data_IF_241291051751
#
_entry.id   IF_241291051751
#
_cell.length_a   1.000
_cell.length_b   1.000
_cell.length_c   1.000
_cell.angle_alpha   90.00
_cell.angle_beta   90.00
_cell.angle_gamma   90.00
#
_symmetry.space_group_name_H-M   'P 1'
#
loop_
_entity.id
_entity.type
_entity.pdbx_description
1 polymer ?
#
# COMPACT_ATOMS: atom_id res chain seq x y z
N UNK A 1 -22.46 -22.12 5.42
CA UNK A 1 -21.85 -21.02 5.42
C UNK A 1 -22.62 -19.99 5.91
N UNK A 2 -22.46 -18.88 6.70
CA UNK A 2 -23.25 -17.38 6.51
C UNK A 2 -21.94 -16.93 5.63
N UNK A 3 -22.54 -16.47 4.81
CA UNK A 3 -21.74 -15.66 3.72
C UNK A 3 -21.99 -14.37 3.64
N UNK A 4 -22.81 -13.62 4.39
CA UNK A 4 -23.07 -12.24 5.12
C UNK A 4 -22.09 -12.04 6.22
N UNK A 5 -21.73 -13.00 7.27
CA UNK A 5 -20.90 -12.97 7.98
C UNK A 5 -19.36 -12.99 7.50
N UNK A 6 -19.07 -13.86 6.93
CA UNK A 6 -17.60 -13.45 6.29
C UNK A 6 -17.26 -12.64 5.51
N UNK A 7 -18.34 -11.95 4.96
CA UNK A 7 -18.55 -10.83 3.78
C UNK A 7 -17.63 -9.53 4.60
N UNK A 8 -18.63 -9.75 5.72
CA UNK A 8 -18.71 -8.20 6.46
C UNK A 8 -17.14 -8.52 7.20
N UNK A 9 -16.58 -9.35 7.46
CA UNK A 9 -15.28 -10.22 8.57
C UNK A 9 -14.04 -9.99 7.54
N UNK A 10 -14.49 -9.75 6.50
CA UNK A 10 -13.22 -9.35 5.08
C UNK A 10 -12.93 -7.86 5.35
N UNK A 11 -13.78 -7.19 5.39
CA UNK A 11 -13.20 -5.89 5.79
C UNK A 11 -12.48 -5.90 6.36
N UNK A 12 -12.28 -6.25 7.70
CA UNK A 12 -10.90 -6.17 8.48
C UNK A 12 -9.58 -6.35 8.13
N UNK A 13 -9.56 -7.56 7.40
CA UNK A 13 -8.57 -8.57 6.86
C UNK A 13 -8.44 -7.53 5.75
N UNK A 14 -8.59 -6.88 4.73
CA UNK A 14 -8.52 -5.89 3.93
C UNK A 14 -8.25 -4.94 4.76
N UNK A 15 -8.38 -3.48 5.63
CA UNK A 15 -8.22 -2.33 6.33
C UNK A 15 -6.71 -3.31 7.27
N UNK A 16 -6.93 -3.95 7.94
CA UNK A 16 -5.43 -4.45 8.22
C UNK A 16 -4.38 -4.25 7.20
N UNK A 17 -4.42 -4.99 6.42
CA UNK A 17 -3.62 -5.20 4.67
C UNK A 17 -2.81 -3.86 4.41
N UNK A 18 -4.27 -3.15 4.19
CA UNK A 18 -4.02 -1.99 3.63
C UNK A 18 -3.65 -0.67 4.63
N UNK A 19 -3.38 -0.91 6.28
CA UNK A 19 -2.65 0.21 6.79
C UNK A 19 -1.89 -0.60 7.36
N UNK A 20 -1.20 -1.57 7.45
CA UNK A 20 0.49 -2.31 7.71
C UNK A 20 1.17 -1.95 6.73
N UNK A 21 0.67 -2.52 5.24
CA UNK A 21 1.07 -1.60 4.40
C UNK A 21 1.28 -0.89 4.22
N UNK A 22 0.66 0.21 4.28
CA UNK A 22 1.13 1.55 4.29
C UNK A 22 2.36 1.99 5.57
N UNK A 23 2.41 1.41 6.43
CA UNK A 23 2.92 1.21 7.58
C UNK A 23 4.89 1.16 6.99
N UNK A 24 4.66 0.17 6.41
CA UNK A 24 6.01 -0.20 6.10
C UNK A 24 5.86 0.78 4.68
N UNK A 25 5.43 0.52 3.16
CA UNK A 25 5.59 1.87 2.55
C UNK A 25 5.85 3.34 2.52
N UNK A 26 5.28 4.10 3.69
CA UNK A 26 5.23 5.50 4.06
C UNK A 26 6.71 5.44 4.29
N UNK A 27 7.36 5.16 5.10
CA UNK A 27 8.16 5.64 6.00
C UNK A 27 9.85 5.76 4.82
N UNK A 28 9.72 4.90 3.95
CA UNK A 28 10.29 4.53 2.92
C UNK A 28 10.16 5.51 2.11
N UNK A 29 9.20 5.68 1.45
CA UNK A 29 8.83 6.82 0.11
C UNK A 29 9.08 8.24 0.86
N UNK A 30 8.77 8.65 1.88
CA UNK A 30 8.85 9.74 2.79
C UNK A 30 10.65 9.83 2.62
N UNK A 31 11.47 9.42 3.77
CA UNK A 31 12.40 9.02 4.11
C UNK A 31 13.29 9.32 2.10
N UNK A 32 12.63 8.24 1.22
CA UNK A 32 13.96 7.90 0.41
C UNK A 32 13.56 9.29 -1.00
N UNK A 33 12.55 9.74 -1.10
CA UNK A 33 11.75 10.82 -1.84
C UNK A 33 12.60 12.26 -1.61
N UNK A 34 12.09 12.21 0.01
CA UNK A 34 12.72 13.56 0.24
C UNK A 34 13.99 13.72 0.50
N UNK A 35 15.09 13.00 0.91
CA UNK A 35 16.48 12.71 0.62
C UNK A 35 16.52 13.03 -0.78
N UNK A 36 16.21 12.13 -1.66
CA UNK A 36 16.64 12.27 -3.40
C UNK A 36 16.05 14.28 -3.55
N UNK A 37 15.17 14.66 -3.51
CA UNK A 37 14.78 15.99 -3.67
C UNK A 37 15.71 17.02 -3.13
N UNK A 38 15.98 16.56 -1.58
CA UNK A 38 16.41 17.79 -0.93
C UNK A 38 18.10 17.80 -1.38
N UNK A 39 18.70 16.62 -1.20
CA UNK A 39 20.30 16.40 -1.06
C UNK A 39 20.63 16.62 -3.05
N UNK A 40 20.06 16.24 -3.61
CA UNK A 40 20.37 15.87 -5.14
C UNK A 40 21.35 14.77 -5.29
N UNK A 41 22.45 15.61 -6.90
CA UNK A 41 23.60 14.36 -7.01
C UNK A 41 23.38 12.44 -6.79
N UNK A 42 24.92 12.47 -6.29
CA UNK A 42 24.53 10.69 -6.12
C UNK A 42 23.65 10.31 -5.52
N UNK A 43 23.28 10.90 -4.50
CA UNK A 43 22.33 10.57 -3.33
C UNK A 43 20.43 10.58 -4.69
N UNK A 44 20.22 11.15 -4.99
CA UNK A 44 19.40 11.28 -6.06
C UNK A 44 19.54 10.61 -7.41
N UNK A 45 20.53 10.20 -7.09
CA UNK A 45 21.19 9.14 -8.99
C UNK A 45 20.68 7.64 -8.31
N UNK A 46 21.38 7.16 -6.99
CA UNK A 46 20.93 6.29 -6.44
C UNK A 46 19.81 5.81 -6.19
N UNK A 47 19.03 6.71 -5.56
CA UNK A 47 17.42 6.33 -5.35
C UNK A 47 16.55 6.40 -6.70
N UNK A 48 17.16 7.18 -7.75
CA UNK A 48 16.55 7.11 -8.81
C UNK A 48 16.88 5.49 -9.37
N UNK A 49 17.77 5.35 -9.88
CA UNK A 49 17.93 4.13 -10.13
C UNK A 49 17.40 2.70 -9.59
N UNK A 50 17.64 2.70 -8.27
CA UNK A 50 16.50 2.01 -7.02
C UNK A 50 15.33 1.54 -7.80
N UNK A 51 14.46 2.96 -7.24
CA UNK A 51 12.83 2.39 -8.16
C UNK A 51 12.74 2.57 -9.51
N UNK A 52 13.58 3.09 -10.14
CA UNK A 52 13.83 2.79 -11.66
C UNK A 52 13.62 1.45 -11.99
N UNK A 53 14.94 0.62 -11.14
CA UNK A 53 14.90 -0.74 -11.67
C UNK A 53 14.08 -1.59 -11.16
N UNK A 54 13.52 -1.43 -9.95
CA UNK A 54 12.49 -2.02 -8.98
C UNK A 54 11.09 -1.95 -9.93
N UNK A 55 10.68 -0.59 -10.44
CA UNK A 55 9.57 -0.40 -11.55
C UNK A 55 9.52 -1.16 -12.77
N UNK A 56 10.74 -1.64 -13.57
CA UNK A 56 10.99 -1.75 -14.57
C UNK A 56 10.67 -3.56 -14.51
N UNK A 57 10.62 -4.06 -13.39
CA UNK A 57 9.91 -5.21 -13.27
C UNK A 57 8.44 -5.23 -12.95
N UNK A 58 7.76 -5.93 -14.24
CA UNK A 58 6.33 -6.23 -13.76
C UNK A 58 5.78 -6.69 -12.17
N UNK A 59 5.08 -5.79 -11.18
CA UNK A 59 4.82 -5.66 -10.46
C UNK A 59 4.19 -6.88 -9.72
N UNK A 60 3.18 -7.21 -10.43
CA UNK A 60 2.09 -8.33 -10.24
C UNK A 60 3.49 -9.65 -10.36
N UNK A 61 4.09 -9.81 -11.00
CA UNK A 61 5.55 -10.81 -10.89
C UNK A 61 6.29 -10.59 -9.98
N UNK A 62 7.03 -9.85 -9.66
CA UNK A 62 7.72 -9.20 -8.11
C UNK A 62 7.31 -10.10 -7.17
N UNK A 63 5.75 -9.34 -6.82
CA UNK A 63 5.02 -9.43 -5.91
C UNK A 63 4.75 -10.80 -5.69
N UNK A 64 4.24 -11.64 -6.32
CA UNK A 64 3.92 -13.13 -6.44
C UNK A 64 4.83 -13.77 -6.07
N UNK A 65 6.26 -13.54 -7.07
CA UNK A 65 7.14 -14.63 -7.01
C UNK A 65 7.97 -14.15 -5.43
N UNK A 66 7.71 -13.03 -4.53
CA UNK A 66 8.32 -12.56 -3.38
C UNK A 66 7.20 -13.70 -2.29
N UNK A 67 6.16 -13.80 -2.36
CA UNK A 67 5.06 -13.91 -1.38
C UNK A 67 5.47 -15.89 -1.71
N UNK A 68 5.70 -15.99 -3.04
CA UNK A 68 5.56 -17.58 -3.04
C UNK A 68 6.59 -18.36 -2.49
N UNK A 69 8.24 -17.30 -2.72
CA UNK A 69 9.64 -17.67 -1.85
C UNK A 69 9.17 -17.31 -0.46
N UNK A 70 8.27 -16.60 0.02
CA UNK A 70 8.53 -17.30 1.37
C UNK A 70 7.14 -17.88 2.07
N UNK A 71 6.20 -18.28 1.61
CA UNK A 71 5.20 -19.35 1.67
C UNK A 71 6.11 -20.69 1.72
N UNK A 72 7.20 -20.98 0.86
CA UNK A 72 8.10 -22.02 1.00
C UNK A 72 8.88 -22.20 1.76
N UNK A 73 9.41 -21.01 2.42
CA UNK A 73 10.08 -20.69 3.53
C UNK A 73 9.71 -21.02 4.86
N UNK A 74 8.40 -20.12 4.57
CA UNK A 74 7.70 -20.70 6.09
C UNK A 74 7.35 -22.41 6.01
N UNK A 75 6.98 -23.22 5.35
CA UNK A 75 6.39 -24.51 5.27
C UNK A 75 7.60 -25.09 5.05
N UNK A 76 8.96 -25.02 5.02
CA UNK A 76 10.16 -25.61 5.22
C UNK A 76 10.53 -25.59 6.85
N UNK A 77 10.09 -24.58 7.42
CA UNK A 77 10.68 -24.43 8.59
C UNK A 77 9.37 -24.53 9.80
N UNK A 78 8.57 -25.30 9.76
CA UNK A 78 7.51 -25.92 10.73
C UNK A 78 7.89 -25.28 12.06
N UNK A 79 8.67 -26.19 12.31
CA UNK A 79 9.25 -25.68 13.90
C UNK A 79 9.34 -24.59 14.37
N UNK A 80 9.05 -22.97 13.39
CA UNK A 80 9.43 -21.60 13.96
C UNK A 80 8.00 -21.78 13.90
N UNK A 81 6.91 -22.02 13.78
CA UNK A 81 5.75 -21.88 13.39
C UNK A 81 4.75 -23.20 14.14
N UNK A 82 4.55 -23.45 15.13
CA UNK A 82 3.67 -24.26 15.90
C UNK A 82 2.48 -24.26 15.93
N UNK A 83 2.14 -23.34 15.40
CA UNK A 83 0.59 -23.53 15.27
C UNK A 83 0.05 -22.62 13.97
N UNK A 84 -0.98 -23.45 13.27
CA UNK A 84 -2.01 -22.62 11.77
C UNK A 84 -2.10 -21.33 11.92
N UNK A 85 -2.23 -20.42 13.53
CA UNK A 85 -2.49 -19.03 13.33
C UNK A 85 -1.56 -18.75 13.29
N UNK A 86 -0.18 -18.95 13.99
CA UNK A 86 0.94 -18.21 14.18
C UNK A 86 1.58 -18.23 12.67
N UNK A 87 1.22 -19.11 11.39
CA UNK A 87 1.21 -18.95 9.85
C UNK A 87 0.64 -18.43 9.38
N UNK A 88 -0.86 -18.29 9.22
CA UNK A 88 -1.29 -17.29 9.04
C UNK A 88 -1.04 -16.31 9.26
N UNK A 89 -1.08 -15.33 10.13
CA UNK A 89 -0.44 -13.88 11.02
C UNK A 89 0.46 -14.11 10.56
N UNK A 90 1.61 -14.74 10.10
CA UNK A 90 3.27 -14.55 9.51
C UNK A 90 3.18 -14.65 8.15
N UNK A 91 2.32 -15.20 7.20
CA UNK A 91 1.50 -15.12 6.02
C UNK A 91 1.42 -13.80 5.47
N UNK A 92 0.38 -13.14 6.23
CA UNK A 92 -0.48 -12.22 6.17
C UNK A 92 0.75 -10.50 6.59
N UNK A 93 1.58 -10.95 7.48
CA UNK A 93 2.95 -9.78 7.84
C UNK A 93 3.30 -9.64 6.93
N UNK A 94 3.83 -10.97 6.29
CA UNK A 94 4.90 -11.00 5.10
C UNK A 94 4.56 -10.39 3.66
N UNK A 95 3.04 -10.83 3.72
CA UNK A 95 2.16 -10.10 2.47
C UNK A 95 2.09 -8.48 2.58
N UNK A 96 2.20 -7.98 3.50
CA UNK A 96 1.84 -6.89 3.80
C UNK A 96 3.42 -6.04 3.83
N UNK A 97 4.24 -6.48 4.35
CA UNK A 97 5.46 -5.85 4.23
C UNK A 97 6.25 -6.17 2.54
N UNK A 98 6.04 -7.37 1.78
CA UNK A 98 6.57 -7.03 0.57
C UNK A 98 5.92 -6.45 0.02
N UNK A 99 4.56 -6.24 -0.18
CA UNK A 99 3.69 -4.85 -0.40
C UNK A 99 4.08 -4.10 -0.35
N UNK A 100 4.05 -3.64 1.01
CA UNK A 100 5.21 -2.24 1.25
C UNK A 100 6.26 -1.87 0.58
N UNK A 101 7.30 -3.03 0.38
CA UNK A 101 8.74 -2.47 -0.11
C UNK A 101 8.83 -2.68 -1.79
N UNK A 102 7.52 -2.84 -2.07
CA UNK A 102 7.55 -3.19 -3.47
C UNK A 102 6.68 -2.05 -4.09
N UNK A 103 6.06 -1.12 -3.29
CA UNK A 103 4.79 0.06 -3.59
C UNK A 103 5.49 1.18 -3.37
N UNK A 104 6.37 1.28 -2.28
CA UNK A 104 6.97 2.52 -2.14
C UNK A 104 7.30 3.89 -2.80
N UNK A 105 7.86 3.08 -4.56
CA UNK A 105 8.20 3.87 -5.60
C UNK A 105 7.67 4.73 -6.21
N UNK A 106 5.70 4.35 -6.05
CA UNK A 106 5.20 6.03 -6.83
C UNK A 106 5.13 6.91 -6.37
N UNK A 107 5.20 6.56 -5.00
CA UNK A 107 5.03 7.76 -3.91
C UNK A 107 6.06 8.15 -3.41
N UNK A 108 7.46 7.80 -3.43
CA UNK A 108 9.06 8.06 -3.42
C UNK A 108 8.87 9.19 -5.02
N UNK A 109 8.63 8.85 -5.85
CA UNK A 109 8.85 9.96 -7.20
C UNK A 109 7.86 10.90 -6.85
N UNK A 110 7.05 11.06 -6.66
CA UNK A 110 5.92 12.38 -6.80
C UNK A 110 6.40 13.47 -5.11
N UNK A 111 6.83 12.51 -4.20
CA UNK A 111 7.58 13.59 -3.22
C UNK A 111 8.79 13.95 -3.37
N UNK A 112 9.79 13.00 -4.56
CA UNK A 112 11.21 13.24 -5.03
C UNK A 112 10.69 15.00 -5.76
N UNK A 113 9.82 14.95 -6.71
CA UNK A 113 9.43 16.21 -7.69
C UNK A 113 8.76 17.09 -6.76
N UNK A 114 8.16 16.88 -5.68
CA UNK A 114 7.77 18.43 -4.89
C UNK A 114 9.17 18.76 -4.21
N UNK A 115 9.74 17.80 -3.65
CA UNK A 115 10.52 18.40 -2.49
C UNK A 115 11.90 19.24 -3.56
N UNK A 116 12.13 19.22 -4.70
CA UNK A 116 12.60 19.52 -5.97
C UNK A 116 12.18 20.80 -5.70
N UNK A 117 10.76 20.79 -6.14
CA UNK A 117 10.37 22.13 -6.01
C UNK A 117 10.38 23.13 -5.06
N UNK A 118 9.84 22.50 -3.54
CA UNK A 118 9.99 23.55 -2.50
C UNK A 118 11.33 23.75 -1.94
N UNK A 119 12.40 23.06 -2.69
CA UNK A 119 13.99 23.31 -2.14
C UNK A 119 14.45 24.85 -2.47
N UNK A 120 13.59 25.27 -3.52
CA UNK A 120 13.76 26.11 -4.55
C UNK A 120 12.73 27.79 -4.34
N UNK A 121 11.97 27.50 -3.13
CA UNK A 121 11.13 28.67 -2.70
C UNK A 121 11.77 29.45 -1.75
N UNK A 122 11.47 30.84 -1.83
CA UNK A 122 12.13 32.08 -1.37
C UNK A 122 12.62 31.35 0.45
N UNK A 123 11.10 30.94 0.65
CA UNK A 123 11.57 31.10 2.32
C UNK A 123 12.28 29.71 2.96
N UNK A 124 12.68 29.09 1.73
CA UNK A 124 13.40 27.27 2.37
C UNK A 124 14.95 28.09 1.69
N UNK A 125 14.91 29.52 0.71
CA UNK A 125 16.65 29.36 0.34
C UNK A 125 16.98 30.37 1.59
N UNK A 126 15.98 31.18 2.25
CA UNK A 126 16.26 32.35 3.29
C UNK A 126 16.55 31.79 4.61
N UNK A 127 16.04 30.29 4.85
CA UNK A 127 16.25 29.27 6.27
C UNK A 127 17.51 28.88 5.89
N UNK A 128 18.28 28.40 4.73
CA UNK A 128 19.02 28.16 4.39
C UNK A 128 20.36 29.50 4.54
N UNK A 129 20.46 30.52 3.77
CA UNK A 129 20.86 31.97 3.89
C UNK A 129 21.18 32.26 5.23
N UNK A 130 19.94 32.02 6.14
CA UNK A 130 20.23 32.26 7.82
C UNK A 130 21.01 31.09 8.57
N UNK A 131 21.84 30.08 8.05
CA UNK A 131 22.64 29.17 8.30
C UNK A 131 21.78 27.82 9.21
N UNK A 132 20.27 27.71 8.30
CA UNK A 132 19.91 26.62 8.96
C UNK A 132 20.31 25.56 8.66
N UNK A 133 20.42 24.38 9.87
CA UNK A 133 20.74 22.83 9.16
C UNK A 133 19.57 22.38 8.35
N UNK A 134 20.51 21.13 7.64
CA UNK A 134 19.23 20.49 6.67
C UNK A 134 18.46 19.51 7.35
N UNK A 135 18.71 19.30 8.36
CA UNK A 135 17.50 18.91 9.23
C UNK A 135 16.44 19.04 9.73
N UNK A 136 16.94 20.77 10.06
CA UNK A 136 15.54 21.48 10.11
C UNK A 136 14.83 22.11 9.05
N UNK A 137 15.21 22.60 8.18
CA UNK A 137 14.81 22.67 6.73
C UNK A 137 14.26 21.74 6.37
N UNK A 138 14.78 20.05 6.45
CA UNK A 138 13.20 18.82 6.21
C UNK A 138 12.37 19.05 6.85
N UNK A 139 12.65 18.82 8.29
CA UNK A 139 11.48 18.89 9.28
C UNK A 139 10.72 19.71 8.89
N UNK A 140 11.20 21.44 9.25
CA UNK A 140 10.09 22.43 9.56
C UNK A 140 9.64 23.08 8.12
N UNK A 141 10.85 22.69 6.98
CA UNK A 141 9.62 23.11 6.03
C UNK A 141 9.14 22.36 4.56
N UNK A 142 10.22 21.51 4.57
CA UNK A 142 9.53 20.40 3.53
C UNK A 142 8.63 19.75 4.12
N UNK A 143 9.02 18.94 4.69
CA UNK A 143 8.11 17.64 5.03
C UNK A 143 6.71 18.04 5.54
N UNK A 144 6.05 19.02 6.17
CA UNK A 144 4.64 19.92 6.40
C UNK A 144 4.17 19.59 5.20
N UNK A 145 5.12 20.75 4.16
CA UNK A 145 4.30 21.05 2.94
C UNK A 145 4.48 19.46 1.75
N UNK A 146 5.14 18.72 2.17
CA UNK A 146 5.09 17.74 1.20
C UNK A 146 4.03 16.33 1.72
N UNK A 147 3.91 16.63 3.02
CA UNK A 147 3.08 15.36 3.82
C UNK A 147 1.31 15.71 3.25
N UNK A 148 0.58 16.52 2.89
CA UNK A 148 -0.51 16.32 2.18
C UNK A 148 -0.34 15.58 1.17
N UNK A 149 0.32 15.82 0.20
CA UNK A 149 0.42 14.82 -1.29
C UNK A 149 0.84 13.47 -0.87
N UNK A 150 1.56 13.02 0.51
CA UNK A 150 1.72 11.69 0.78
C UNK A 150 -0.08 11.27 1.33
N UNK A 151 -0.27 12.16 2.53
CA UNK A 151 -1.39 11.50 2.71
C UNK A 151 -2.52 11.05 1.83
N UNK A 152 -2.63 11.95 0.54
CA UNK A 152 -3.71 11.95 -0.29
C UNK A 152 -3.39 10.61 -1.53
N UNK A 153 -2.02 10.66 -1.69
CA UNK A 153 -1.66 9.17 -1.90
C UNK A 153 -1.58 7.88 -1.46
N UNK A 154 -1.50 7.76 -0.07
CA UNK A 154 -2.16 6.94 0.78
C UNK A 154 -3.25 6.63 0.64
N UNK A 155 -4.25 7.54 1.26
CA UNK A 155 -5.29 6.73 0.41
C UNK A 155 -5.86 6.20 -0.69
N UNK A 156 -5.12 6.82 -1.60
CA UNK A 156 -5.51 6.08 -3.34
C UNK A 156 -5.07 5.02 -3.24
N UNK A 157 -3.56 4.52 -2.96
CA UNK A 157 -2.97 3.66 -2.87
C UNK A 157 -3.85 2.21 -2.07
N UNK A 158 -4.45 3.16 -0.92
CA UNK A 158 -4.58 1.90 -0.02
C UNK A 158 -5.70 1.16 -1.08
N UNK A 159 -6.77 1.71 -1.54
CA UNK A 159 -7.90 1.20 -2.33
C UNK A 159 -6.62 -0.06 -4.16
N UNK A 160 -6.14 0.31 -4.21
CA UNK A 160 -5.05 -0.61 -4.98
C UNK A 160 -4.80 -1.63 -3.93
N UNK A 161 -4.12 -1.37 -2.78
CA UNK A 161 -3.16 -2.54 -1.71
C UNK A 161 -5.12 -3.79 -1.66
N UNK A 162 -5.86 -3.30 -1.15
CA UNK A 162 -7.09 -4.29 -0.99
C UNK A 162 -7.56 -4.90 -2.32
N UNK A 163 -7.35 -4.53 -3.56
CA UNK A 163 -7.51 -5.00 -4.81
C UNK A 163 -5.81 -5.85 -5.09
N UNK A 164 -5.15 -5.56 -4.84
CA UNK A 164 -4.21 -6.55 -4.68
C UNK A 164 -4.10 -7.62 -4.29
N UNK A 165 -4.47 -7.32 -3.12
CA UNK A 165 -4.09 -8.77 -2.04
C UNK A 165 -5.56 -9.72 -2.09
N UNK A 166 -6.89 -8.82 -2.76
CA UNK A 166 -7.89 -10.08 -3.57
C UNK A 166 -7.29 -10.65 -4.86
N UNK A 167 -6.65 -10.00 -5.55
CA UNK A 167 -6.56 -11.05 -6.40
C UNK A 167 -5.14 -11.91 -6.55
N UNK A 168 -4.32 -11.78 -5.66
CA UNK A 168 -3.26 -12.48 -4.84
C UNK A 168 -3.78 -14.01 -4.30
N UNK A 169 -4.65 -13.28 -3.48
CA UNK A 169 -6.01 -14.44 -2.86
C UNK A 169 -6.40 -15.15 -3.91
N UNK A 170 -7.26 -14.35 -4.82
CA UNK A 170 -7.97 -15.52 -5.77
C UNK A 170 -6.90 -16.42 -6.59
N UNK A 171 -5.51 -15.85 -6.77
CA UNK A 171 -4.56 -17.03 -7.67
C UNK A 171 -3.96 -17.81 -6.71
N UNK A 172 -4.36 -17.84 -5.44
CA UNK A 172 -3.86 -19.21 -4.31
C UNK A 172 -2.19 -18.19 -3.80
N UNK A 173 -1.80 -17.36 -4.27
CA UNK A 173 -0.53 -16.65 -3.75
C UNK A 173 -0.81 -15.72 -2.26
N UNK A 174 -2.06 -15.45 -2.03
CA UNK A 174 -2.26 -14.19 -0.86
C UNK A 174 -2.36 -14.65 0.46
N UNK A 175 -2.81 -14.13 1.44
CA UNK A 175 -3.39 -14.52 2.58
C UNK A 175 -3.76 -15.91 2.72
N UNK A 176 -3.37 -16.97 4.15
CA UNK A 176 -3.51 -17.86 4.26
C UNK A 176 -5.09 -18.67 3.58
N UNK A 177 -5.50 -19.72 3.53
CA UNK A 177 -6.33 -20.06 3.40
C UNK A 177 -7.23 -20.10 4.12
N UNK A 178 -7.35 -20.13 5.60
CA UNK A 178 -7.66 -19.89 6.54
C UNK A 178 -8.02 -18.53 6.98
N UNK A 179 -7.61 -17.65 6.36
CA UNK A 179 -8.26 -16.18 6.81
C UNK A 179 -9.33 -15.70 5.74
N UNK A 180 -10.15 -15.07 6.19
CA UNK A 180 -11.42 -14.38 6.01
C UNK A 180 -11.25 -13.20 5.12
N UNK A 181 -10.99 -13.48 3.79
CA UNK A 181 -10.77 -12.31 2.94
C UNK A 181 -11.87 -12.08 1.62
N UNK A 182 -11.34 -11.30 1.11
CA UNK A 182 -12.24 -11.27 -0.32
C UNK A 182 -11.94 -12.36 -1.42
N UNK A 183 -10.57 -11.96 -1.43
CA UNK A 183 -9.84 -12.55 -2.43
C UNK A 183 -10.06 -14.58 -2.10
N UNK A 184 -10.08 -14.70 -0.93
CA UNK A 184 -10.09 -16.13 -0.45
C UNK A 184 -12.06 -16.67 -0.33
N UNK A 185 -12.54 -15.67 -0.73
CA UNK A 185 -14.16 -15.75 -0.37
C UNK A 185 -14.25 -16.16 -2.25
N UNK A 186 -13.61 -15.20 -2.67
CA UNK A 186 -13.60 -15.31 -4.56
C UNK A 186 -13.34 -16.50 -5.07
N UNK A 187 -11.60 -16.84 -4.66
CA UNK A 187 -11.38 -18.07 -4.99
C UNK A 187 -12.30 -19.67 -4.66
N UNK A 188 -12.35 -19.77 -3.53
CA UNK A 188 -13.65 -20.85 -3.17
C UNK A 188 -14.83 -20.75 -3.98
N UNK A 189 -15.40 -19.32 -4.56
CA UNK A 189 -16.70 -19.21 -4.97
C UNK A 189 -16.38 -19.53 -6.76
N UNK A 190 -15.87 -19.40 -7.40
CA UNK A 190 -15.12 -20.24 -8.84
C UNK A 190 -15.62 -21.60 -8.73
N UNK A 191 -15.31 -22.29 -7.80
CA UNK A 191 -16.01 -23.75 -7.70
C UNK A 191 -16.88 -23.94 -7.69
N UNK A 192 -18.14 -23.08 -7.03
CA UNK A 192 -19.16 -23.07 -6.73
C UNK A 192 -20.12 -22.47 -7.62
N UNK A 193 -19.17 -21.90 -8.98
CA UNK A 193 -20.21 -21.69 -10.08
C UNK A 193 -20.09 -22.66 -10.78
N UNK A 194 -19.09 -23.47 -10.84
CA UNK A 194 -19.38 -24.83 -11.73
C UNK A 194 -20.17 -26.05 -11.06
N UNK A 195 -20.80 -25.89 -9.72
CA UNK A 195 -21.92 -26.64 -9.49
C UNK A 195 -23.14 -26.32 -10.38
N UNK A 196 -23.80 -27.81 -9.83
CA UNK A 196 -25.42 -27.92 -10.31
C UNK A 196 -26.32 -28.12 -9.20
N UNK A 197 -26.96 -27.30 -9.01
CA UNK A 197 -27.33 -25.72 -9.28
C UNK A 197 -26.13 -24.65 -9.10
N UNK A 198 -26.02 -23.78 -10.07
CA UNK A 198 -25.02 -23.04 -10.03
C UNK A 198 -25.11 -22.00 -8.81
N UNK A 199 -24.26 -21.71 -7.91
CA UNK A 199 -24.17 -20.97 -6.63
C UNK A 199 -23.59 -20.05 -6.76
N UNK A 200 -23.79 -18.61 -7.07
CA UNK A 200 -23.69 -17.65 -7.76
C UNK A 200 -23.27 -16.60 -6.58
N UNK A 201 -23.85 -16.41 -5.65
CA UNK A 201 -24.10 -15.15 -4.83
C UNK A 201 -23.08 -15.24 -3.68
N UNK A 202 -22.16 -16.35 -3.31
CA UNK A 202 -20.76 -15.71 -2.86
C UNK A 202 -19.67 -15.10 -2.88
N UNK A 203 -19.99 -14.94 -4.68
CA UNK A 203 -19.05 -14.35 -5.69
C UNK A 203 -19.20 -12.55 -5.86
N UNK A 204 -20.52 -12.85 -5.56
CA UNK A 204 -21.54 -11.58 -6.41
C UNK A 204 -21.54 -11.08 -4.74
N UNK A 205 -21.34 -11.51 -3.40
CA UNK A 205 -21.20 -10.77 -1.70
C UNK A 205 -19.86 -10.39 -1.87
N UNK A 206 -19.10 -11.27 -2.36
CA UNK A 206 -17.40 -10.42 -2.34
C UNK A 206 -17.11 -9.54 -2.86
N UNK A 207 -17.63 -9.28 -4.37
CA UNK A 207 -17.50 -8.17 -4.96
C UNK A 207 -18.16 -6.75 -5.00
N UNK A 208 -19.37 -7.19 -4.26
CA UNK A 208 -20.15 -6.30 -3.85
C UNK A 208 -19.71 -5.37 -2.73
N UNK A 209 -19.41 -6.02 -1.71
CA UNK A 209 -18.78 -5.12 -0.99
C UNK A 209 -17.34 -4.59 -0.58
N UNK A 210 -16.95 -5.67 -1.63
CA UNK A 210 -15.33 -4.90 -1.81
C UNK A 210 -15.48 -3.55 -2.87
N UNK A 211 -16.46 -3.52 -3.54
CA UNK A 211 -17.05 -1.88 -4.13
C UNK A 211 -17.24 -1.06 -3.48
N UNK A 212 -18.02 -1.64 -2.53
CA UNK A 212 -18.92 -0.82 -1.57
C UNK A 212 -17.25 -0.15 -0.68
N UNK A 213 -16.60 -0.71 -0.03
CA UNK A 213 -15.23 -0.33 0.89
C UNK A 213 -14.36 0.38 -0.38
N UNK A 214 -14.05 -0.30 -0.85
CA UNK A 214 -12.69 0.61 -2.41
C UNK A 214 -13.51 2.13 -2.74
N UNK A 215 -14.97 1.81 -2.71
CA UNK A 215 -15.65 3.50 -3.33
C UNK A 215 -15.65 4.43 -2.20
N UNK A 216 -15.87 3.73 -0.68
CA UNK A 216 -15.80 4.53 0.35
C UNK A 216 -14.72 5.18 0.98
N UNK A 217 -13.27 4.64 0.27
CA UNK A 217 -12.14 5.23 0.33
C UNK A 217 -11.70 6.22 -0.32
N UNK A 218 -12.13 6.07 -1.36
CA UNK A 218 -12.15 6.94 -2.62
C UNK A 218 -12.71 8.24 -2.50
N UNK A 219 -13.96 7.70 -1.72
CA UNK A 219 -14.98 9.41 -1.51
C UNK A 219 -14.12 10.03 -0.56
N UNK A 220 -13.31 9.08 0.56
CA UNK A 220 -13.04 9.87 1.67
C UNK A 220 -10.98 10.44 0.91
N UNK A 221 -10.79 9.73 0.40
CA UNK A 221 -9.94 10.43 -0.60
C UNK A 221 -9.97 11.76 -0.77
N UNK A 222 -10.65 11.68 -1.87
CA UNK A 222 -11.60 13.31 -2.14
C UNK A 222 -11.90 13.95 -0.89
N UNK A 223 -12.62 13.83 -0.22
CA UNK A 223 -12.74 14.79 0.99
C UNK A 223 -11.53 15.00 1.83
N UNK A 224 -10.68 14.41 1.56
CA UNK A 224 -8.98 14.84 2.24
C UNK A 224 -9.01 15.57 1.18
N UNK A 225 -8.43 14.85 -0.12
CA UNK A 225 -7.96 16.30 -0.63
C UNK A 225 -8.57 17.54 -0.88
N UNK A 226 -9.38 18.06 -0.82
CA UNK A 226 -10.94 19.00 -0.77
C UNK A 226 -10.40 19.83 0.05
N UNK A 227 -10.19 18.74 1.24
CA UNK A 227 -9.86 19.99 2.64
C UNK A 227 -8.38 20.48 2.83
N UNK A 228 -7.65 19.81 2.05
CA UNK A 228 -6.16 20.44 1.62
C UNK A 228 -6.10 21.66 0.18
N UNK A 229 -7.38 21.59 0.02
CA UNK A 229 -7.06 22.46 -1.54
C UNK A 229 -7.74 24.19 -0.84
N UNK A 230 -6.33 24.80 -1.24
CA UNK A 230 -6.51 26.11 -0.48
C UNK A 230 -6.96 27.19 -1.50
N UNK A 231 -7.77 26.59 -2.73
CA UNK A 231 -8.95 27.32 -3.21
C UNK A 231 -10.40 27.46 -3.20
N UNK A 232 -10.64 26.15 -2.30
CA UNK A 232 -11.92 26.18 -2.02
C UNK A 232 -12.25 27.25 -0.84
N UNK A 233 -11.40 27.11 -0.18
CA UNK A 233 -11.64 28.30 1.29
C UNK A 233 -11.72 29.65 0.72
N UNK A 234 -12.46 30.28 -0.45
CA UNK A 234 -12.49 31.45 -1.00
C UNK A 234 -14.07 31.80 -1.27
N UNK A 235 -14.77 30.72 -1.04
CA UNK A 235 -16.38 31.06 -1.68
C UNK A 235 -17.65 31.01 -0.03
#
# INVERSE_FOLDING_TARGET
QDIFYFTIKSIRTGLVIGLLTTLFMLPLALFLGVAAGYFGGLADDLIQYAYTTLSSIPGGLLITASVLSLQVYISNHPEQFTTLAQSADARLLALCFILGVTSWTNLCRLLRAETLKLREVDYVLAARALGSNWFTIIRKHLLPNVMHIAVITLVLDFSFLVMAEALLSYVGVGVSPMTISWGNMINSARLELARNPVIWWPMLAAFVFMFLLVLAINLFADAVRDAFDPHQSQV
#
